data_IF_364405716182
#
_entry.id   IF_364405716182
#
_cell.length_a   1.000
_cell.length_b   1.000
_cell.length_c   1.000
_cell.angle_alpha   90.00
_cell.angle_beta   90.00
_cell.angle_gamma   90.00
#
_symmetry.space_group_name_H-M   'P 1'
#
loop_
_entity.id
_entity.type
_entity.pdbx_description
1 polymer ?
#
# COMPACT_ATOMS: atom_id res chain seq x y z
N UNK A 1 2.12 12.50 -11.02
CA UNK A 1 1.21 11.19 -10.52
C UNK A 1 1.17 12.01 -8.92
N UNK A 2 2.64 11.92 -8.22
CA UNK A 2 3.11 12.10 -6.60
C UNK A 2 4.14 12.72 -6.64
N UNK A 3 4.61 13.83 -6.17
CA UNK A 3 5.70 14.73 -6.01
C UNK A 3 5.76 15.35 -4.86
N UNK A 4 7.00 14.96 -3.94
CA UNK A 4 7.37 15.54 -2.75
C UNK A 4 8.63 16.25 -2.84
N UNK A 5 8.78 17.76 -2.22
CA UNK A 5 9.66 18.38 -2.55
C UNK A 5 10.12 18.72 -0.52
N UNK A 6 11.46 18.72 -0.58
CA UNK A 6 12.10 18.91 0.61
C UNK A 6 11.40 18.07 2.03
N UNK A 7 10.57 17.37 1.78
CA UNK A 7 9.88 16.57 2.97
C UNK A 7 10.84 15.93 4.00
N UNK A 8 10.30 16.61 5.22
CA UNK A 8 10.64 16.54 6.23
C UNK A 8 9.79 15.49 8.02
N UNK A 9 10.32 14.81 8.22
CA UNK A 9 9.66 14.34 9.27
C UNK A 9 10.18 14.03 10.62
N UNK A 10 9.64 14.70 11.95
CA UNK A 10 10.84 14.91 13.06
C UNK A 10 9.51 14.28 14.18
N UNK A 11 9.51 13.60 15.09
CA UNK A 11 9.12 12.61 16.06
C UNK A 11 9.26 13.44 17.11
N UNK A 12 9.02 13.99 17.88
CA UNK A 12 9.17 14.22 19.14
C UNK A 12 8.60 14.12 20.73
N UNK A 13 9.23 13.40 21.27
CA UNK A 13 8.78 13.34 22.87
C UNK A 13 9.28 14.68 23.62
N UNK A 14 8.66 14.36 24.72
CA UNK A 14 9.25 15.32 26.01
C UNK A 14 11.23 15.25 25.93
N UNK A 15 11.66 14.31 25.82
CA UNK A 15 13.32 13.86 26.28
C UNK A 15 13.82 13.66 24.94
N UNK A 16 13.51 13.20 23.62
CA UNK A 16 14.12 13.47 22.25
C UNK A 16 13.63 13.34 21.66
N UNK A 17 13.91 14.18 20.37
CA UNK A 17 13.78 14.54 19.18
C UNK A 17 14.56 13.13 17.84
N UNK A 18 13.32 12.82 17.10
CA UNK A 18 14.22 11.74 16.00
C UNK A 18 13.45 12.56 14.62
N UNK A 19 14.75 12.86 14.03
CA UNK A 19 14.57 13.22 12.58
C UNK A 19 14.52 11.79 11.71
N UNK A 20 12.82 11.51 11.36
CA UNK A 20 12.91 9.97 10.63
C UNK A 20 13.44 10.51 9.24
N UNK A 21 12.70 11.52 8.65
CA UNK A 21 13.23 11.75 7.06
C UNK A 21 13.58 13.50 6.94
N UNK A 22 14.53 13.90 6.14
CA UNK A 22 15.60 14.81 6.28
C UNK A 22 15.63 15.34 4.75
N UNK A 23 14.31 16.76 4.38
CA UNK A 23 14.75 17.32 3.21
C UNK A 23 14.22 16.13 1.67
N UNK A 24 13.70 15.10 1.73
CA UNK A 24 13.68 14.14 1.03
C UNK A 24 12.47 14.99 -0.27
N UNK A 25 12.92 14.47 -1.42
CA UNK A 25 12.48 14.96 -2.94
C UNK A 25 12.38 13.98 -3.66
N UNK A 26 11.26 13.15 -4.51
CA UNK A 26 10.97 12.24 -5.44
C UNK A 26 9.69 12.75 -6.09
N UNK A 27 9.78 12.51 -7.19
CA UNK A 27 8.42 12.28 -8.10
C UNK A 27 8.17 11.21 -8.69
N UNK A 28 7.12 10.51 -8.88
CA UNK A 28 6.63 9.72 -9.29
C UNK A 28 5.63 9.53 -9.92
N UNK A 29 6.02 8.94 -11.23
CA UNK A 29 5.33 9.49 -12.43
C UNK A 29 3.85 8.36 -12.54
N UNK A 30 2.56 8.39 -13.41
CA UNK A 30 1.42 7.21 -13.15
C UNK A 30 1.51 6.07 -13.91
N UNK A 31 1.32 5.51 -13.61
CA UNK A 31 2.08 3.82 -14.23
C UNK A 31 3.31 3.69 -13.92
N UNK A 32 3.90 4.45 -12.84
CA UNK A 32 5.60 3.77 -12.64
C UNK A 32 5.44 2.71 -11.48
N UNK A 33 6.23 2.05 -11.38
CA UNK A 33 7.28 1.12 -10.67
C UNK A 33 7.78 1.47 -9.46
N UNK A 34 8.37 1.91 -8.44
CA UNK A 34 9.02 2.43 -7.62
C UNK A 34 9.08 1.61 -6.62
N UNK A 35 10.99 1.14 -6.49
CA UNK A 35 10.83 0.55 -5.09
C UNK A 35 11.94 1.01 -4.61
N UNK A 36 11.74 1.68 -3.03
CA UNK A 36 12.67 2.37 -2.15
C UNK A 36 13.29 1.17 -1.52
N UNK A 37 14.55 1.44 -1.47
CA UNK A 37 15.63 0.38 -0.76
C UNK A 37 16.43 1.72 0.09
N UNK A 38 17.31 0.95 1.42
CA UNK A 38 17.71 1.17 2.51
C UNK A 38 17.81 0.54 3.77
N UNK A 39 18.84 0.98 4.85
CA UNK A 39 19.15 0.25 5.54
C UNK A 39 17.26 -0.23 6.66
N UNK A 40 17.74 -1.14 7.66
CA UNK A 40 16.72 -0.59 8.38
C UNK A 40 17.09 0.73 9.16
N UNK A 41 15.68 1.01 9.90
CA UNK A 41 15.63 2.58 10.76
C UNK A 41 15.53 3.72 9.79
N UNK A 42 16.27 3.68 8.12
CA UNK A 42 16.44 4.99 7.37
C UNK A 42 14.86 5.26 7.40
N UNK A 43 14.00 5.52 7.46
CA UNK A 43 12.82 6.59 7.55
C UNK A 43 11.55 5.39 6.53
N UNK A 44 11.99 4.31 5.60
CA UNK A 44 11.47 4.27 4.94
C UNK A 44 9.72 3.90 4.73
N UNK A 45 9.20 3.19 5.82
CA UNK A 45 8.22 2.80 6.23
C UNK A 45 7.54 4.05 7.05
N UNK A 46 8.34 5.09 7.30
CA UNK A 46 7.49 6.73 7.32
C UNK A 46 7.28 7.41 6.31
N UNK A 47 8.21 7.23 5.54
CA UNK A 47 8.28 7.62 3.88
C UNK A 47 6.59 7.15 3.37
N UNK A 48 7.07 5.79 3.60
CA UNK A 48 5.31 5.41 2.72
C UNK A 48 4.08 6.03 3.59
N UNK A 49 3.95 6.04 4.73
CA UNK A 49 2.76 6.00 5.53
C UNK A 49 2.66 7.70 5.17
N UNK A 50 3.47 8.77 4.94
CA UNK A 50 3.37 9.87 4.53
C UNK A 50 2.45 9.68 2.89
N UNK A 51 3.41 9.09 2.30
CA UNK A 51 2.88 8.77 0.66
C UNK A 51 1.42 8.75 1.01
N UNK A 52 1.07 7.35 2.05
CA UNK A 52 0.08 7.25 2.21
C UNK A 52 -1.00 8.01 2.98
N UNK A 53 -0.74 8.91 2.76
CA UNK A 53 -1.48 9.85 3.96
C UNK A 53 -2.41 9.47 5.08
N UNK A 54 -1.24 8.60 5.61
CA UNK A 54 -1.73 8.00 7.36
C UNK A 54 -1.14 8.73 8.33
N UNK A 55 0.15 9.48 7.63
CA UNK A 55 0.75 11.00 8.57
C UNK A 55 0.88 11.81 7.53
N UNK A 56 1.24 13.27 8.60
CA UNK A 56 1.48 14.33 8.13
C UNK A 56 3.03 14.49 8.05
N UNK A 57 3.78 15.29 6.63
CA UNK A 57 5.10 15.55 6.98
C UNK A 57 5.06 16.80 8.10
N UNK A 58 6.28 16.91 8.52
CA UNK A 58 6.87 18.36 9.49
C UNK A 58 6.81 19.41 8.89
N UNK A 59 7.50 19.19 7.50
CA UNK A 59 8.12 20.23 6.64
C UNK A 59 7.97 19.69 5.27
N UNK A 60 8.16 20.58 4.45
CA UNK A 60 7.66 20.30 2.72
C UNK A 60 6.49 20.05 1.88
N UNK A 61 6.54 19.81 1.24
CA UNK A 61 5.52 19.84 0.13
C UNK A 61 4.92 18.89 -0.63
N UNK A 62 3.62 18.11 -0.23
CA UNK A 62 3.12 16.84 -0.95
C UNK A 62 2.16 17.32 -1.85
N UNK A 63 2.35 16.93 -3.45
CA UNK A 63 1.39 16.95 -4.20
C UNK A 63 0.90 15.51 -4.62
N UNK A 64 -0.53 14.82 -4.63
CA UNK A 64 -0.88 13.66 -4.91
C UNK A 64 -1.72 14.07 -6.13
N UNK A 65 -1.50 13.82 -7.51
CA UNK A 65 -2.12 14.44 -8.75
C UNK A 65 -1.54 16.10 -8.71
N UNK A 66 -2.67 16.93 -8.88
CA UNK A 66 -2.62 18.36 -8.77
C UNK A 66 -2.85 18.84 -7.23
N UNK A 67 -3.74 18.10 -6.26
CA UNK A 67 -3.53 18.35 -4.96
C UNK A 67 -2.50 18.62 -4.03
N UNK A 68 -2.54 19.84 -3.34
CA UNK A 68 -1.53 19.75 -2.02
C UNK A 68 -2.38 19.09 -0.91
N UNK A 69 -1.58 17.89 -0.50
CA UNK A 69 -1.99 16.98 0.56
C UNK A 69 -1.10 17.00 1.61
N UNK A 70 -0.13 17.16 1.72
CA UNK A 70 1.12 17.49 2.61
C UNK A 70 0.12 18.10 4.06
N UNK A 71 -0.21 19.03 3.78
CA UNK A 71 -0.65 20.34 4.96
C UNK A 71 -2.45 19.92 5.25
N UNK A 72 -3.13 18.65 4.65
CA UNK A 72 -4.42 18.89 4.96
C UNK A 72 -4.27 17.79 6.36
N UNK A 73 -5.59 18.44 6.79
CA UNK A 73 -6.13 17.79 8.16
C UNK A 73 -6.58 16.59 8.40
N UNK A 74 -6.59 15.90 9.18
CA UNK A 74 -6.61 14.66 8.99
C UNK A 74 -8.10 14.11 8.50
N UNK A 75 -8.97 14.79 8.74
CA UNK A 75 -10.75 14.13 7.72
C UNK A 75 -10.15 14.52 6.68
N UNK A 76 -9.88 15.27 5.92
CA UNK A 76 -9.57 15.50 4.63
C UNK A 76 -8.21 14.45 3.87
N UNK A 77 -7.12 14.09 5.04
CA UNK A 77 -6.48 13.66 4.48
C UNK A 77 -6.94 11.89 3.85
N UNK A 78 -8.24 11.51 4.93
CA UNK A 78 -8.71 10.13 5.03
C UNK A 78 -9.72 10.34 3.76
N UNK A 79 -10.53 11.36 2.94
CA UNK A 79 -11.10 11.52 2.09
C UNK A 79 -10.30 11.65 0.98
N UNK A 80 -8.81 12.37 1.14
CA UNK A 80 -8.19 12.00 -0.42
C UNK A 80 -8.02 10.48 -0.52
N UNK A 81 -6.93 9.95 0.86
CA UNK A 81 -6.56 8.37 0.89
C UNK A 81 -7.35 7.47 0.25
N UNK A 82 -9.46 7.42 0.26
CA UNK A 82 -10.41 7.00 0.04
C UNK A 82 -10.57 6.34 -1.44
N UNK A 83 -10.42 5.18 -1.96
CA UNK A 83 -10.70 4.92 -3.19
C UNK A 83 -9.21 5.33 -3.97
N UNK A 84 -8.46 6.04 -3.52
CA UNK A 84 -6.90 6.61 -4.07
C UNK A 84 -6.02 5.57 -4.14
N UNK A 85 -5.60 5.56 -2.66
CA UNK A 85 -4.67 4.57 -2.31
C UNK A 85 -4.81 3.13 -1.44
N UNK A 86 -4.13 2.05 -2.10
CA UNK A 86 -4.15 1.06 -1.71
C UNK A 86 -2.83 0.50 -0.80
N UNK A 87 -2.73 -0.42 -0.08
CA UNK A 87 -1.61 -0.48 1.17
C UNK A 87 -1.72 -2.31 1.02
N UNK A 88 -0.28 -2.50 1.10
CA UNK A 88 0.13 -3.79 0.98
C UNK A 88 1.27 -3.77 2.16
N UNK A 89 1.36 -4.66 2.98
CA UNK A 89 2.30 -4.46 4.16
C UNK A 89 2.85 -6.10 4.43
N UNK A 90 4.08 -6.37 5.06
CA UNK A 90 4.69 -7.14 5.46
C UNK A 90 3.79 -8.24 6.44
N UNK A 91 3.20 -7.95 7.43
CA UNK A 91 2.65 -8.59 8.33
C UNK A 91 0.73 -8.75 7.78
N UNK A 92 0.60 -8.18 6.39
CA UNK A 92 -0.77 -8.39 5.89
C UNK A 92 -1.37 -8.18 6.50
N UNK A 93 -1.92 -7.45 7.71
CA UNK A 93 -2.67 -6.23 8.53
C UNK A 93 -3.92 -7.12 8.38
N UNK A 94 -4.89 -8.33 8.31
CA UNK A 94 -6.20 -8.75 7.91
C UNK A 94 -6.69 -8.48 9.23
N UNK A 95 -8.01 -8.56 9.41
CA UNK A 95 -8.92 -8.11 10.57
C UNK A 95 -9.15 -9.76 10.51
N UNK A 96 -8.82 -10.02 12.14
CA UNK A 96 -9.15 -12.00 12.46
C UNK A 96 -10.15 -12.16 12.62
N UNK A 97 -11.21 -11.16 13.08
CA UNK A 97 -12.49 -11.64 13.32
C UNK A 97 -13.30 -11.20 11.85
N UNK A 98 -13.25 -10.90 10.80
CA UNK A 98 -13.85 -10.62 9.29
C UNK A 98 -13.06 -12.13 8.31
N UNK A 99 -13.55 -12.53 7.64
CA UNK A 99 -13.33 -14.15 6.84
C UNK A 99 -12.90 -12.93 5.96
N UNK A 100 -12.70 -13.80 5.07
CA UNK A 100 -11.75 -13.44 3.16
C UNK A 100 -12.63 -12.24 2.61
N UNK A 101 -13.56 -12.80 2.25
CA UNK A 101 -14.44 -11.73 1.69
C UNK A 101 -14.71 -10.53 2.45
N UNK A 102 -15.30 -10.61 3.51
CA UNK A 102 -15.33 -9.37 4.88
C UNK A 102 -14.17 -8.02 4.66
N UNK A 103 -12.42 -8.67 5.34
CA UNK A 103 -11.58 -7.91 4.98
C UNK A 103 -11.34 -7.54 3.79
N UNK A 104 -11.86 -8.24 2.63
CA UNK A 104 -11.67 -7.71 1.14
C UNK A 104 -12.95 -6.74 1.31
N UNK A 105 -14.01 -6.78 1.26
CA UNK A 105 -15.34 -5.60 1.31
C UNK A 105 -14.78 -4.40 1.88
N UNK A 106 -14.04 -5.05 3.24
CA UNK A 106 -13.88 -3.48 3.93
C UNK A 106 -13.96 -2.18 2.89
N UNK A 107 -12.93 -1.91 2.43
CA UNK A 107 -12.49 -0.38 1.70
C UNK A 107 -13.64 0.15 0.95
N UNK A 108 -14.64 -0.90 0.58
CA UNK A 108 -15.46 -0.68 -0.66
C UNK A 108 -16.77 0.03 0.32
N UNK A 109 -16.73 -0.55 1.80
CA UNK A 109 -17.66 -0.35 2.98
C UNK A 109 -17.79 1.54 3.21
N UNK A 110 -16.55 1.96 3.06
CA UNK A 110 -16.22 3.53 3.27
C UNK A 110 -16.76 4.50 2.02
N UNK A 111 -16.84 3.55 0.83
CA UNK A 111 -17.88 4.23 -0.60
C UNK A 111 -18.77 3.93 -0.51
N UNK A 112 -19.57 5.13 -1.23
CA UNK A 112 -20.89 4.95 -1.62
C UNK A 112 -21.25 4.23 -2.70
N UNK A 113 -21.23 3.21 -2.59
CA UNK A 113 -20.96 1.48 -3.59
C UNK A 113 -22.50 1.01 -2.79
N UNK A 114 -23.63 0.71 -3.64
CA UNK A 114 -24.60 -0.96 -3.07
C UNK A 114 -23.99 -2.22 -2.70
N UNK A 115 -24.59 -2.43 -1.97
CA UNK A 115 -24.54 -3.55 -1.23
C UNK A 115 -23.93 -5.08 -2.79
N UNK A 116 -24.69 -4.87 -3.49
CA UNK A 116 -24.90 -5.61 -4.76
C UNK A 116 -23.26 -5.49 -5.67
N UNK A 117 -23.09 -4.36 -6.10
CA UNK A 117 -21.77 -4.00 -6.32
C UNK A 117 -20.70 -4.28 -5.68
N UNK A 118 -20.80 -3.99 -4.59
CA UNK A 118 -19.60 -4.28 -3.43
C UNK A 118 -19.32 -5.81 -3.53
N UNK A 119 -20.48 -6.90 -3.49
CA UNK A 119 -20.45 -8.24 -3.85
C UNK A 119 -19.66 -8.40 -4.53
N UNK A 120 -20.67 -8.02 -6.06
CA UNK A 120 -19.61 -8.41 -7.70
C UNK A 120 -18.42 -7.96 -7.37
N UNK A 121 -17.96 -7.02 -7.34
CA UNK A 121 -16.27 -6.74 -6.82
C UNK A 121 -15.63 -7.49 -6.23
N UNK A 122 -15.85 -8.02 -5.01
CA UNK A 122 -15.49 -8.36 -4.08
C UNK A 122 -15.36 -9.92 -4.70
N UNK A 123 -15.93 -10.44 -5.49
CA UNK A 123 -16.15 -11.66 -6.13
C UNK A 123 -14.97 -11.68 -7.12
N UNK A 124 -15.11 -10.69 -7.95
CA UNK A 124 -14.03 -10.39 -9.22
C UNK A 124 -12.95 -10.52 -8.96
N UNK A 125 -12.21 -9.38 -7.43
CA UNK A 125 -10.97 -9.50 -7.33
C UNK A 125 -10.42 -11.16 -6.24
N UNK A 126 -11.58 -11.63 -5.53
CA UNK A 126 -11.08 -12.98 -5.21
C UNK A 126 -10.71 -13.94 -6.10
N UNK A 127 -11.44 -14.14 -7.60
CA UNK A 127 -11.19 -14.45 -8.50
C UNK A 127 -9.67 -14.49 -9.31
N UNK A 128 -9.61 -13.34 -9.50
CA UNK A 128 -8.21 -12.97 -10.31
C UNK A 128 -7.14 -13.54 -9.28
N UNK A 129 -7.50 -13.37 -8.14
CA UNK A 129 -6.16 -13.69 -7.16
C UNK A 129 -5.80 -15.04 -6.79
N UNK A 130 -7.31 -15.77 -7.25
CA UNK A 130 -7.11 -17.39 -7.11
C UNK A 130 -7.47 -17.59 -6.06
N UNK A 131 -8.02 -16.67 -4.89
CA UNK A 131 -8.70 -17.31 -3.75
C UNK A 131 -9.95 -17.50 -3.15
N UNK A 132 -11.09 -17.41 -4.38
CA UNK A 132 -12.56 -17.60 -4.23
C UNK A 132 -13.09 -18.32 -3.28
N UNK A 133 -11.58 -20.20 -3.64
CA UNK A 133 -12.39 -21.07 -2.68
C UNK A 133 -12.12 -21.05 -0.99
N UNK A 134 -11.56 -19.95 -0.61
CA UNK A 134 -11.70 -19.47 0.68
C UNK A 134 -12.05 -18.41 1.06
N UNK A 135 -13.15 -18.28 0.27
CA UNK A 135 -13.53 -16.45 0.79
C UNK A 135 -14.45 -16.62 2.08
N UNK A 136 -14.45 -17.33 2.70
CA UNK A 136 -15.57 -17.77 3.98
C UNK A 136 -14.83 -18.31 4.60
N UNK A 137 -13.12 -18.26 4.88
CA UNK A 137 -12.30 -18.68 6.11
C UNK A 137 -11.92 -17.44 6.29
N UNK A 138 -11.28 -17.48 7.83
CA UNK A 138 -10.78 -16.21 8.48
C UNK A 138 -9.04 -16.59 8.10
N UNK A 139 -8.77 -15.13 8.24
CA UNK A 139 -7.00 -15.11 8.65
C UNK A 139 -6.01 -16.22 9.10
N UNK A 140 -6.66 -17.16 10.12
CA UNK A 140 -5.58 -17.73 11.23
C UNK A 140 -5.82 -18.95 10.25
N UNK A 141 -7.03 -19.57 9.14
CA UNK A 141 -6.90 -20.53 8.59
C UNK A 141 -6.52 -21.17 7.19
N UNK A 142 -5.42 -19.63 6.57
CA UNK A 142 -4.96 -19.56 5.56
C UNK A 142 -2.95 -19.46 5.81
N UNK A 143 -2.46 -19.93 4.75
CA UNK A 143 -1.20 -19.75 4.54
C UNK A 143 -0.66 -18.37 4.21
N UNK A 144 0.55 -18.01 4.72
CA UNK A 144 1.01 -16.71 4.66
C UNK A 144 1.29 -15.70 3.43
N UNK A 145 1.21 -17.00 2.12
CA UNK A 145 0.97 -16.44 0.49
C UNK A 145 -0.48 -16.66 0.36
N UNK A 146 -1.27 -16.98 1.00
CA UNK A 146 -3.03 -17.28 1.03
C UNK A 146 -2.86 -15.45 1.40
N UNK A 147 -2.93 -15.46 3.04
CA UNK A 147 -2.96 -14.30 3.70
C UNK A 147 -2.74 -13.25 2.92
N UNK A 148 -1.21 -13.20 2.34
CA UNK A 148 -0.86 -12.05 0.96
C UNK A 148 -1.76 -11.73 -0.09
N UNK A 149 -2.21 -12.66 -0.61
CA UNK A 149 -3.26 -12.47 -1.99
C UNK A 149 -4.39 -11.55 -1.39
N UNK A 150 -4.84 -11.88 -0.12
CA UNK A 150 -6.12 -11.79 0.59
C UNK A 150 -5.91 -9.85 1.03
N UNK A 151 -4.63 -9.69 1.06
CA UNK A 151 -3.97 -8.46 1.51
C UNK A 151 -4.03 -7.50 0.45
N UNK A 152 -3.45 -7.85 -0.69
CA UNK A 152 -3.65 -7.63 -1.98
C UNK A 152 -4.50 -7.46 -2.68
N UNK A 153 -5.67 -8.09 -2.52
CA UNK A 153 -7.02 -8.12 -3.04
C UNK A 153 -7.50 -7.24 -2.49
N UNK A 154 -7.97 -6.90 -1.16
CA UNK A 154 -8.31 -5.79 -0.33
C UNK A 154 -7.45 -4.64 -0.96
N UNK A 155 -6.53 -4.36 -0.75
CA UNK A 155 -5.76 -3.06 -1.39
C UNK A 155 -6.34 -2.68 -2.78
N UNK A 156 -6.72 -3.50 -3.47
CA UNK A 156 -6.81 -2.89 -5.46
C UNK A 156 -8.80 -3.58 -5.43
N UNK A 157 -9.43 -3.59 -4.55
CA UNK A 157 -10.64 -3.87 -4.78
C UNK A 157 -11.02 -2.68 -4.88
N UNK A 158 -10.98 -1.31 -4.22
CA UNK A 158 -11.70 -0.10 -4.73
C UNK A 158 -10.68 0.68 -6.29
N UNK A 159 -10.11 -0.50 -6.80
CA UNK A 159 -9.57 0.32 -8.01
C UNK A 159 -8.48 1.73 -7.81
N UNK A 160 -7.78 1.29 -6.72
CA UNK A 160 -6.83 2.78 -6.34
C UNK A 160 -5.97 3.03 -7.53
N UNK A 161 -5.50 4.26 -7.71
CA UNK A 161 -4.52 5.12 -8.57
C UNK A 161 -3.09 4.87 -8.02
N UNK A 162 -2.72 4.46 -6.46
CA UNK A 162 -1.51 4.19 -6.22
C UNK A 162 -1.65 2.99 -5.11
N UNK A 163 -0.72 2.07 -5.45
CA UNK A 163 -0.05 0.80 -4.58
C UNK A 163 1.17 1.36 -3.39
N UNK A 164 0.97 0.87 -2.27
CA UNK A 164 2.12 1.24 -1.37
C UNK A 164 2.27 -0.05 -0.90
N UNK A 165 3.41 -0.75 -1.06
CA UNK A 165 4.05 -2.16 -0.24
C UNK A 165 4.99 -1.93 0.31
N UNK A 166 4.80 -2.04 1.90
CA UNK A 166 6.20 -2.53 2.86
C UNK A 166 6.68 -3.58 2.72
N UNK A 167 7.37 -4.34 1.99
CA UNK A 167 8.06 -5.25 2.54
C UNK A 167 6.91 -6.86 1.92
N UNK A 168 6.25 -6.61 0.74
CA UNK A 168 5.17 -6.98 0.51
C UNK A 168 5.54 -8.76 0.62
N UNK A 169 6.77 -9.35 0.41
CA UNK A 169 7.35 -10.66 0.13
C UNK A 169 7.81 -10.93 1.57
N UNK A 170 8.40 -10.04 2.51
CA UNK A 170 9.03 -10.57 3.84
C UNK A 170 8.98 -11.01 4.55
N UNK A 171 7.31 -11.76 4.68
CA UNK A 171 6.94 -12.94 5.71
C UNK A 171 7.03 -14.18 4.48
N UNK A 172 7.83 -14.06 3.39
CA UNK A 172 6.99 -15.44 2.68
C UNK A 172 8.27 -15.94 2.51
N UNK A 173 8.00 -17.16 2.12
CA UNK A 173 8.90 -18.34 0.98
C UNK A 173 9.03 -17.85 -0.37
N UNK A 174 10.44 -18.29 -0.77
CA UNK A 174 10.62 -17.73 -2.02
C UNK A 174 9.70 -18.12 -3.52
N UNK A 175 8.86 -19.09 -3.36
CA UNK A 175 7.83 -19.18 -4.50
C UNK A 175 6.77 -18.03 -4.34
N UNK A 176 6.05 -18.55 -3.03
CA UNK A 176 4.56 -17.08 -3.04
C UNK A 176 5.36 -15.90 -2.71
N UNK A 177 6.71 -15.51 -2.60
CA UNK A 177 7.25 -14.23 -2.42
C UNK A 177 6.94 -13.91 -4.16
N UNK A 178 7.56 -14.85 -5.22
CA UNK A 178 7.67 -14.90 -6.38
C UNK A 178 6.12 -14.47 -6.85
N UNK A 179 5.20 -15.53 -6.45
CA UNK A 179 3.99 -15.12 -6.88
C UNK A 179 3.45 -14.00 -6.50
N UNK A 180 3.58 -13.17 -5.30
CA UNK A 180 3.35 -11.91 -5.00
C UNK A 180 4.08 -10.82 -6.53
N UNK A 181 5.17 -10.77 -6.15
CA UNK A 181 5.90 -10.35 -7.48
C UNK A 181 5.39 -10.08 -8.99
N UNK A 182 5.11 -10.85 -8.90
CA UNK A 182 4.60 -11.10 -10.21
C UNK A 182 2.94 -10.64 -10.56
N UNK A 183 2.23 -10.78 -9.34
CA UNK A 183 0.62 -10.22 -9.02
C UNK A 183 0.98 -8.43 -9.12
N UNK A 184 2.05 -8.22 -8.36
CA UNK A 184 2.05 -6.45 -8.57
C UNK A 184 2.71 -6.08 -9.53
N UNK A 185 3.49 -6.85 -10.53
CA UNK A 185 3.92 -6.72 -11.75
C UNK A 185 2.72 -6.48 -12.81
N UNK A 186 1.68 -7.20 -12.98
CA UNK A 186 0.35 -7.34 -13.73
C UNK A 186 -0.15 -6.18 -13.45
N UNK A 187 -0.51 -5.63 -11.56
CA UNK A 187 -1.32 -4.38 -11.24
C UNK A 187 -0.61 -3.25 -12.09
N UNK A 188 0.26 -3.10 -12.44
CA UNK A 188 1.29 -2.15 -12.87
C UNK A 188 1.11 -1.85 -14.35
N UNK A 189 1.34 -3.09 -14.93
CA UNK A 189 1.03 -3.33 -16.22
C UNK A 189 -0.12 -2.39 -16.87
N UNK A 190 -1.23 -2.89 -15.69
CA UNK A 190 -2.98 -2.34 -16.26
C UNK A 190 -2.75 -0.80 -15.90
N UNK A 191 -1.70 -0.10 -15.49
CA UNK A 191 -1.60 1.46 -15.03
C UNK A 191 -1.82 1.96 -13.42
N UNK A 192 -1.46 0.27 -12.74
CA UNK A 192 -1.75 0.58 -11.51
C UNK A 192 -0.06 1.33 -11.20
N UNK A 193 -0.34 2.86 -9.83
CA UNK A 193 1.20 3.15 -9.88
C UNK A 193 1.92 2.14 -8.82
N UNK A 194 3.08 1.83 -8.27
CA UNK A 194 3.39 1.56 -7.54
C UNK A 194 4.57 1.78 -6.73
N UNK A 195 4.58 2.10 -5.34
CA UNK A 195 5.50 2.31 -4.52
C UNK A 195 5.87 1.46 -3.52
N UNK A 196 6.98 0.61 -3.82
CA UNK A 196 7.20 -0.35 -3.03
C UNK A 196 8.74 -0.36 -2.17
N UNK A 197 8.69 -0.13 -0.39
CA UNK A 197 9.93 -0.18 -0.13
C UNK A 197 9.87 -1.98 0.32
N UNK A 198 11.38 -2.20 -0.25
CA UNK A 198 12.07 -3.49 0.02
C UNK A 198 13.80 -3.66 0.45
N UNK A 199 13.72 -4.74 1.16
CA UNK A 199 15.70 -5.14 1.85
C UNK A 199 16.40 -5.90 0.05
N UNK A 200 14.94 -6.57 -0.53
CA UNK A 200 15.46 -7.16 -1.32
C UNK A 200 16.06 -6.86 -2.26
N UNK A 201 17.26 -7.33 -2.91
CA UNK A 201 17.62 -7.09 -4.45
C UNK A 201 16.93 -7.38 -5.34
N UNK A 202 16.29 -8.37 -5.18
CA UNK A 202 15.24 -9.57 -6.31
C UNK A 202 14.20 -8.56 -6.45
N UNK A 203 13.27 -8.34 -5.17
CA UNK A 203 12.25 -8.52 -5.47
C UNK A 203 12.34 -6.60 -5.71
N UNK A 204 13.20 -6.13 -5.48
CA UNK A 204 13.59 -4.46 -6.14
C UNK A 204 13.71 -4.43 -8.00
N UNK A 205 14.56 -5.20 -8.24
CA UNK A 205 14.77 -5.92 -9.63
C UNK A 205 13.24 -5.85 -10.41
N UNK A 206 12.06 -5.90 -10.21
CA UNK A 206 10.85 -6.18 -10.84
C UNK A 206 10.35 -4.32 -11.18
N UNK A 207 11.09 -3.38 -10.00
CA UNK A 207 10.72 -2.16 -10.74
C UNK A 207 11.39 -1.28 -11.50
N UNK A 208 10.61 -0.44 -12.60
CA UNK A 208 11.22 0.49 -13.30
C UNK A 208 12.69 1.22 -12.89
N UNK A 209 12.63 1.37 -11.24
CA UNK A 209 13.61 2.67 -10.65
C UNK A 209 13.44 2.13 -9.76
N UNK A 210 14.84 2.13 -9.09
CA UNK A 210 15.26 2.27 -7.53
C UNK A 210 15.87 3.07 -6.98
N UNK A 211 15.47 3.52 -5.66
CA UNK A 211 16.19 4.57 -4.92
C UNK A 211 16.21 4.31 -3.43
#
# INVERSE_FOLDING_TARGET
MLRIENLSKVFRTEEVETVALNQVSLEVKDGEFVAIMGPSGCGKSTLLNILGLLDSPTEGIYYLGEQEVGSLKEKDRTKARKGNVGFVFQSFNLIDELNVFENVELPLTYLDMKSAERKERVNAILKRMNISHRSHHFPQQLSGGQQQRVAIARAVVSNPKIILADEPTGNLDSKNGAEVMQLLTELNKEGTTIIMVTHSKHDASFSHRVI
#
